data_IF_746300375518
#
_entry.id   IF_746300375518
#
_cell.length_a   1.000
_cell.length_b   1.000
_cell.length_c   1.000
_cell.angle_alpha   90.00
_cell.angle_beta   90.00
_cell.angle_gamma   90.00
#
_symmetry.space_group_name_H-M   'P 1'
#
loop_
_entity.id
_entity.type
_entity.pdbx_description
1 polymer ?
#
# COMPACT_ATOMS: atom_id res chain seq x y z
N UNK A 1 -27.80 -0.21 14.89
CA UNK A 1 -29.01 0.72 15.45
C UNK A 1 -28.74 2.24 15.00
N UNK A 2 -27.61 2.96 15.47
CA UNK A 2 -27.36 4.42 14.94
C UNK A 2 -27.36 4.80 13.74
N UNK A 3 -26.77 4.19 12.84
CA UNK A 3 -26.15 4.45 11.79
C UNK A 3 -27.25 4.09 10.83
N UNK A 4 -28.45 3.20 11.40
CA UNK A 4 -29.48 2.63 10.35
C UNK A 4 -30.88 3.77 10.89
N UNK A 5 -30.66 4.40 11.81
CA UNK A 5 -31.84 5.22 12.08
C UNK A 5 -31.15 6.63 11.71
N UNK A 6 -30.29 6.94 11.46
CA UNK A 6 -30.15 7.86 10.81
C UNK A 6 -29.99 7.64 9.20
N UNK A 7 -29.68 6.85 8.04
CA UNK A 7 -29.93 6.43 7.09
C UNK A 7 -31.14 6.55 6.41
N UNK A 8 -32.46 6.31 7.54
CA UNK A 8 -34.09 5.99 7.21
C UNK A 8 -34.67 7.59 7.82
N UNK A 9 -33.97 8.25 8.70
CA UNK A 9 -34.10 9.99 8.29
C UNK A 9 -34.23 10.81 7.05
N UNK A 10 -32.89 10.18 6.65
CA UNK A 10 -32.34 11.02 5.46
C UNK A 10 -33.20 10.46 4.17
N UNK A 11 -33.56 9.73 3.89
CA UNK A 11 -34.88 9.00 3.38
C UNK A 11 -36.25 9.89 3.18
N UNK A 12 -36.45 10.49 4.42
CA UNK A 12 -37.60 10.52 4.86
C UNK A 12 -37.63 12.42 4.79
N UNK A 13 -36.69 12.80 4.43
CA UNK A 13 -36.37 14.79 3.71
C UNK A 13 -36.40 14.61 2.27
N UNK A 14 -35.87 14.38 1.61
CA UNK A 14 -35.91 14.21 0.10
C UNK A 14 -37.54 13.89 -0.54
N UNK A 15 -38.54 15.04 0.19
CA UNK A 15 -39.77 14.92 -0.72
C UNK A 15 -39.95 15.48 -1.84
N UNK A 16 -40.66 15.12 -2.69
CA UNK A 16 -40.61 14.77 -4.51
C UNK A 16 -41.48 16.46 -4.32
N UNK A 17 -41.53 17.03 -5.37
CA UNK A 17 -42.48 17.81 -6.20
C UNK A 17 -43.17 16.80 -6.86
N UNK A 18 -44.66 16.73 -6.39
CA UNK A 18 -46.05 16.93 -8.05
C UNK A 18 -45.78 17.97 -8.65
N UNK A 19 -46.29 17.96 -9.94
CA UNK A 19 -46.68 18.31 -11.54
C UNK A 19 -45.61 18.41 -12.22
N UNK A 20 -46.03 18.25 -13.23
CA UNK A 20 -46.51 18.53 -14.51
C UNK A 20 -47.05 17.28 -15.39
N UNK A 21 -48.00 17.83 -15.94
CA UNK A 21 -48.54 17.16 -17.00
C UNK A 21 -48.88 17.63 -18.39
N UNK A 22 -48.52 16.92 -19.18
CA UNK A 22 -49.34 17.16 -20.89
C UNK A 22 -48.04 17.78 -21.68
N UNK A 23 -47.62 17.13 -22.77
CA UNK A 23 -47.62 17.30 -24.42
C UNK A 23 -47.80 16.11 -25.51
N UNK A 24 -48.48 15.69 -25.48
CA UNK A 24 -48.41 14.73 -26.49
C UNK A 24 -47.90 15.68 -28.32
N UNK A 25 -46.69 14.79 -28.71
CA UNK A 25 -46.91 15.03 -30.24
C UNK A 25 -46.17 14.41 -30.93
N UNK A 26 -45.89 13.27 -31.63
CA UNK A 26 -45.60 12.26 -32.70
C UNK A 26 -44.75 13.35 -33.86
N UNK A 27 -43.76 12.79 -34.37
CA UNK A 27 -43.39 13.25 -35.56
C UNK A 27 -42.21 12.40 -35.87
N UNK A 28 -42.14 12.01 -36.82
CA UNK A 28 -41.12 10.82 -38.10
C UNK A 28 -40.27 11.82 -38.29
N UNK A 29 -38.74 11.26 -38.40
CA UNK A 29 -37.90 10.87 -40.10
C UNK A 29 -37.62 12.14 -40.65
N UNK A 30 -36.67 12.57 -40.75
CA UNK A 30 -35.86 12.31 -41.94
C UNK A 30 -34.50 12.73 -41.98
N UNK A 31 -33.36 12.13 -42.97
CA UNK A 31 -32.35 12.85 -43.00
C UNK A 31 -31.84 13.57 -43.81
N UNK A 32 -30.09 14.36 -43.67
CA UNK A 32 -29.52 14.26 -44.27
C UNK A 32 -28.46 15.56 -44.67
N UNK A 33 -27.28 15.10 -44.60
CA UNK A 33 -25.98 15.70 -44.90
C UNK A 33 -25.82 17.41 -44.82
N UNK A 34 -24.90 17.49 -44.38
CA UNK A 34 -24.09 18.48 -43.78
C UNK A 34 -22.47 18.83 -43.55
N UNK A 35 -21.66 18.22 -43.82
CA UNK A 35 -20.47 18.61 -43.47
C UNK A 35 -20.04 20.15 -43.70
N UNK A 36 -19.51 20.77 -42.30
CA UNK A 36 -19.41 21.77 -41.96
C UNK A 36 -17.73 22.08 -40.93
N UNK A 37 -16.94 22.72 -41.76
CA UNK A 37 -15.11 22.64 -40.77
C UNK A 37 -15.75 24.05 -39.64
N UNK A 38 -15.26 23.81 -38.49
CA UNK A 38 -15.71 24.87 -37.13
C UNK A 38 -14.94 24.40 -36.02
N UNK A 39 -13.40 25.13 -35.93
CA UNK A 39 -12.58 25.20 -34.77
C UNK A 39 -13.40 25.63 -33.75
N UNK A 40 -12.99 24.83 -32.38
CA UNK A 40 -13.82 25.22 -31.13
C UNK A 40 -13.92 25.00 -30.15
N UNK A 41 -13.77 25.01 -28.60
CA UNK A 41 -14.36 24.36 -27.60
C UNK A 41 -14.66 23.37 -27.33
N UNK A 42 -13.67 22.69 -26.14
CA UNK A 42 -13.55 21.87 -24.83
C UNK A 42 -15.23 21.29 -25.19
N UNK A 43 -14.65 19.96 -25.16
CA UNK A 43 -16.14 18.54 -24.90
C UNK A 43 -15.90 18.85 -23.42
N UNK A 44 -17.51 19.67 -23.44
CA UNK A 44 -18.14 19.44 -22.20
C UNK A 44 -18.85 17.78 -22.62
N UNK A 45 -18.67 17.39 -21.68
CA UNK A 45 -19.11 15.71 -21.35
C UNK A 45 -20.34 15.24 -20.99
N UNK A 46 -21.70 16.13 -21.78
CA UNK A 46 -22.64 15.78 -20.88
C UNK A 46 -22.69 14.51 -20.16
N UNK A 47 -22.22 14.78 -18.61
CA UNK A 47 -22.45 13.60 -17.43
C UNK A 47 -24.38 13.10 -17.78
N UNK A 48 -24.79 11.93 -18.07
CA UNK A 48 -26.09 11.78 -17.80
C UNK A 48 -26.36 11.56 -16.49
N UNK A 49 -27.32 12.25 -15.86
CA UNK A 49 -26.76 12.25 -14.64
C UNK A 49 -27.59 10.77 -13.91
N UNK A 50 -27.04 10.37 -13.64
CA UNK A 50 -27.26 8.72 -13.22
C UNK A 50 -27.15 8.68 -11.72
N UNK A 51 -28.52 9.45 -10.89
CA UNK A 51 -28.00 9.09 -9.45
C UNK A 51 -28.68 8.07 -9.00
N UNK A 52 -27.35 7.46 -8.46
CA UNK A 52 -27.80 6.25 -8.21
C UNK A 52 -27.87 6.23 -6.48
N UNK A 53 -29.02 4.93 -6.48
CA UNK A 53 -29.75 4.66 -4.97
C UNK A 53 -28.82 4.47 -4.26
N UNK A 54 -29.13 4.81 -2.97
CA UNK A 54 -27.52 4.46 -1.14
C UNK A 54 -27.31 3.39 -1.02
N UNK A 55 -28.48 2.23 -1.77
CA UNK A 55 -27.94 1.11 -1.56
C UNK A 55 -27.49 0.33 -2.12
N UNK A 56 -26.81 1.45 -3.87
CA UNK A 56 -25.83 0.50 -4.27
C UNK A 56 -24.89 1.38 -4.15
N UNK A 57 -24.55 2.27 -3.30
CA UNK A 57 -23.10 2.69 -2.82
C UNK A 57 -21.70 1.58 -2.85
N UNK A 58 -22.35 1.34 -1.48
CA UNK A 58 -21.01 0.20 -1.36
C UNK A 58 -20.67 -0.90 -3.04
N UNK A 59 -21.65 -1.46 -3.60
CA UNK A 59 -21.79 -2.24 -4.95
C UNK A 59 -20.39 -1.68 -5.49
N UNK A 60 -20.94 0.20 -6.40
CA UNK A 60 -20.24 0.52 -6.82
C UNK A 60 -18.62 0.86 -6.18
N UNK A 61 -18.55 1.38 -4.96
CA UNK A 61 -17.36 1.28 -4.45
C UNK A 61 -16.08 0.16 -4.24
N UNK A 62 -17.07 -1.07 -3.86
CA UNK A 62 -16.55 -2.28 -4.07
C UNK A 62 -16.10 -2.68 -6.12
N UNK A 63 -16.89 -2.05 -6.30
CA UNK A 63 -16.56 -2.53 -7.55
C UNK A 63 -15.16 -1.31 -8.54
N UNK A 64 -15.15 -0.62 -8.16
CA UNK A 64 -14.16 0.52 -8.11
C UNK A 64 -12.63 0.22 -7.42
N UNK A 65 -12.99 0.02 -6.31
CA UNK A 65 -11.80 -0.74 -5.81
C UNK A 65 -10.95 -2.23 -6.27
N UNK A 66 -11.90 -2.86 -6.57
CA UNK A 66 -11.26 -4.00 -7.01
C UNK A 66 -11.11 -3.77 -8.48
N UNK A 67 -11.49 -3.26 -9.41
CA UNK A 67 -10.97 -3.14 -10.81
C UNK A 67 -9.51 -2.17 -11.13
N UNK A 68 -9.75 -1.56 -9.74
CA UNK A 68 -8.63 -0.16 -9.92
C UNK A 68 -7.14 -0.74 -9.38
N UNK A 69 -7.35 -2.31 -8.48
CA UNK A 69 -6.14 -3.03 -8.06
C UNK A 69 -5.17 -2.05 -6.74
N UNK A 70 -4.98 -1.29 -7.05
CA UNK A 70 -4.42 0.03 -5.98
C UNK A 70 -5.25 1.00 -5.65
N UNK A 71 -4.45 1.73 -4.61
CA UNK A 71 -4.73 3.09 -4.24
C UNK A 71 -5.99 3.68 -4.62
N UNK A 72 -6.86 3.73 -3.81
CA UNK A 72 -7.94 5.32 -4.89
C UNK A 72 -8.39 6.14 -3.49
N UNK A 73 -7.73 7.23 -4.04
CA UNK A 73 -8.44 8.60 -3.52
C UNK A 73 -9.59 8.81 -2.89
N UNK A 74 -10.33 8.73 -1.89
CA UNK A 74 -11.16 9.12 -1.09
C UNK A 74 -12.29 10.33 -1.87
N UNK A 75 -11.61 11.53 -2.85
CA UNK A 75 -12.39 12.36 -3.57
C UNK A 75 -12.73 11.28 -4.99
N UNK A 76 -12.23 10.54 -5.73
CA UNK A 76 -12.64 9.46 -6.64
C UNK A 76 -13.54 8.95 -5.98
N UNK A 77 -13.61 7.82 -5.37
CA UNK A 77 -14.57 7.02 -4.63
C UNK A 77 -16.10 8.35 -4.57
N UNK A 78 -15.53 9.18 -3.88
CA UNK A 78 -16.97 10.54 -4.02
C UNK A 78 -17.58 10.68 -5.06
N UNK A 79 -16.37 10.74 -6.41
CA UNK A 79 -16.91 11.19 -7.64
C UNK A 79 -17.45 9.87 -8.29
N UNK A 80 -17.16 8.84 -7.87
CA UNK A 80 -17.78 7.55 -8.02
C UNK A 80 -19.93 7.26 -7.81
N UNK A 81 -19.69 7.76 -6.68
CA UNK A 81 -21.03 7.23 -6.33
C UNK A 81 -22.37 8.98 -6.14
N UNK A 82 -20.88 9.79 -6.99
CA UNK A 82 -21.48 10.89 -7.03
C UNK A 82 -22.32 11.80 -5.14
N UNK A 83 -21.40 11.91 -4.71
CA UNK A 83 -21.13 12.47 -3.31
C UNK A 83 -20.21 12.83 -2.49
N UNK A 84 -20.46 13.58 -1.63
CA UNK A 84 -19.67 14.34 -0.86
C UNK A 84 -18.34 13.37 -0.18
N UNK A 85 -17.28 13.58 -0.15
CA UNK A 85 -16.16 12.83 0.59
C UNK A 85 -16.77 12.40 1.98
N UNK A 86 -16.90 12.72 2.59
CA UNK A 86 -18.13 12.61 4.24
C UNK A 86 -18.78 11.40 3.63
N UNK A 87 -19.75 10.91 2.69
CA UNK A 87 -20.46 10.38 2.56
C UNK A 87 -19.65 9.20 1.70
N UNK A 88 -18.85 9.18 1.38
CA UNK A 88 -18.38 8.38 0.94
C UNK A 88 -17.01 7.43 1.78
N UNK A 89 -16.85 8.44 2.67
CA UNK A 89 -15.84 7.72 3.65
C UNK A 89 -17.14 7.06 4.72
N UNK A 90 -18.03 7.57 4.91
CA UNK A 90 -18.77 6.67 5.77
C UNK A 90 -19.30 5.26 4.78
N UNK A 91 -19.61 4.92 3.79
CA UNK A 91 -19.55 4.07 2.74
C UNK A 91 -19.03 3.07 2.90
N UNK A 92 -17.56 3.27 2.29
CA UNK A 92 -16.47 2.39 2.49
C UNK A 92 -16.08 2.25 4.15
N UNK A 93 -16.18 2.82 5.06
CA UNK A 93 -16.28 2.34 6.40
C UNK A 93 -17.33 1.11 6.80
N UNK A 94 -18.61 1.51 6.11
CA UNK A 94 -19.23 -0.01 6.77
C UNK A 94 -19.27 -0.95 5.58
N UNK A 95 -19.16 -0.51 4.25
CA UNK A 95 -18.20 -1.62 3.43
C UNK A 95 -17.17 -2.62 4.08
N UNK A 96 -16.32 -1.80 4.84
CA UNK A 96 -15.30 -2.61 5.45
C UNK A 96 -15.73 -3.29 6.48
N UNK A 97 -16.57 -2.80 7.44
CA UNK A 97 -17.24 -3.69 8.63
C UNK A 97 -17.72 -4.56 8.50
N UNK A 98 -18.64 -4.38 7.24
CA UNK A 98 -19.27 -6.19 6.54
C UNK A 98 -18.07 -6.73 6.07
N UNK A 99 -17.08 -6.76 5.40
CA UNK A 99 -16.26 -7.37 5.30
C UNK A 99 -15.19 -8.50 6.08
N UNK A 100 -14.94 -7.43 7.52
CA UNK A 100 -14.70 -7.97 8.34
C UNK A 100 -15.74 -8.81 9.46
N UNK A 101 -16.28 -8.91 9.36
CA UNK A 101 -17.74 -9.77 10.31
C UNK A 101 -18.05 -10.70 9.53
N UNK A 102 -18.42 -10.55 7.98
CA UNK A 102 -18.89 -11.85 6.82
C UNK A 102 -17.76 -12.52 6.83
N UNK A 103 -16.24 -12.33 7.55
CA UNK A 103 -14.75 -13.24 7.41
C UNK A 103 -14.41 -13.15 5.83
N UNK A 104 -14.65 -12.40 5.12
CA UNK A 104 -14.20 -12.46 3.52
C UNK A 104 -13.03 -12.70 3.37
N UNK A 105 -12.23 -13.05 2.94
CA UNK A 105 -10.90 -13.43 1.97
C UNK A 105 -10.20 -12.45 1.49
N UNK A 106 -11.04 -11.13 1.47
CA UNK A 106 -10.72 -9.67 1.41
C UNK A 106 -11.07 -8.60 1.89
N UNK A 107 -10.15 -7.60 2.11
CA UNK A 107 -10.21 -6.36 2.98
C UNK A 107 -10.53 -5.01 2.13
N UNK A 108 -10.42 -3.92 3.05
CA UNK A 108 -10.35 -2.95 2.46
C UNK A 108 -9.16 -2.49 3.68
N UNK A 109 -7.98 -1.51 3.06
CA UNK A 109 -7.12 -1.05 3.71
C UNK A 109 -7.33 0.88 3.71
N UNK A 110 -7.37 1.37 4.77
CA UNK A 110 -7.35 2.85 4.70
C UNK A 110 -5.69 3.54 4.32
N UNK A 111 -5.35 3.87 3.57
CA UNK A 111 -4.20 4.76 3.16
C UNK A 111 -3.89 6.29 3.09
N UNK A 112 -4.00 6.78 3.97
CA UNK A 112 -4.13 8.53 4.23
C UNK A 112 -5.87 8.98 4.01
N UNK A 113 -5.54 9.55 2.94
CA UNK A 113 -6.55 9.55 2.26
C UNK A 113 -7.45 9.03 1.07
N UNK A 114 -6.57 7.63 0.86
CA UNK A 114 -7.02 6.58 -0.04
C UNK A 114 -7.24 5.11 0.35
N UNK A 115 -8.45 4.55 -0.28
CA UNK A 115 -8.56 3.41 0.10
C UNK A 115 -8.21 2.11 -0.71
N UNK A 116 -7.78 0.85 -0.36
CA UNK A 116 -7.77 -0.15 -1.46
C UNK A 116 -8.11 -1.44 -1.01
N UNK A 117 -8.58 -2.19 -1.82
CA UNK A 117 -9.33 -3.21 -1.80
C UNK A 117 -7.72 -4.34 -1.70
N UNK A 118 -7.49 -5.46 -0.55
CA UNK A 118 -6.75 -6.29 -0.81
C UNK A 118 -6.89 -7.80 -0.45
N UNK A 119 -6.42 -8.63 -0.65
CA UNK A 119 -6.36 -9.82 0.46
C UNK A 119 -6.63 -10.16 1.54
N UNK A 120 -7.12 -10.43 2.68
CA UNK A 120 -6.31 -11.12 4.12
C UNK A 120 -5.07 -11.79 4.30
N UNK A 121 -4.14 -11.28 4.74
CA UNK A 121 -2.73 -12.23 5.63
C UNK A 121 -2.85 -13.51 5.66
N UNK A 122 -4.34 -14.03 6.83
CA UNK A 122 -4.41 -15.11 6.77
C UNK A 122 -4.35 -16.20 5.83
N UNK A 123 -4.78 -15.73 5.04
CA UNK A 123 -5.07 -16.63 3.18
C UNK A 123 -3.11 -16.10 2.06
N UNK A 124 -2.30 -15.51 2.96
CA UNK A 124 -0.71 -15.48 2.42
C UNK A 124 -0.40 -16.41 1.91
N UNK A 125 -0.38 -17.90 2.77
CA UNK A 125 0.52 -19.18 2.08
C UNK A 125 -0.36 -20.00 1.15
N UNK A 126 -2.03 -19.31 0.75
CA UNK A 126 -2.37 -20.42 -0.27
C UNK A 126 -2.60 -19.55 -1.53
N UNK A 127 -2.56 -18.33 -1.41
CA UNK A 127 -2.19 -17.19 -2.57
C UNK A 127 -1.04 -17.55 -3.46
N UNK A 128 0.60 -17.60 -2.65
CA UNK A 128 1.65 -17.70 -3.16
C UNK A 128 1.72 -18.77 -3.77
N UNK A 129 1.06 -19.92 -3.04
CA UNK A 129 0.82 -20.99 -4.13
C UNK A 129 0.76 -21.25 -5.37
N UNK A 130 -0.16 -20.60 -5.77
CA UNK A 130 -0.72 -19.92 -7.52
C UNK A 130 -0.12 -18.92 -8.14
N UNK A 131 0.06 -17.44 -7.19
CA UNK A 131 0.54 -16.50 -7.48
C UNK A 131 2.09 -16.51 -7.43
N UNK A 132 2.92 -15.81 -8.39
CA UNK A 132 4.15 -15.05 -8.54
C UNK A 132 4.59 -14.39 -6.81
N UNK A 133 5.36 -15.26 -6.29
CA UNK A 133 5.81 -14.54 -4.57
C UNK A 133 5.98 -13.20 -5.48
N UNK A 134 5.52 -12.19 -4.58
CA UNK A 134 6.56 -10.74 -5.14
C UNK A 134 7.97 -10.82 -4.21
N UNK A 135 9.26 -9.89 -4.76
CA UNK A 135 10.33 -10.11 -4.39
C UNK A 135 10.29 -9.64 -2.74
N UNK A 136 10.38 -10.57 -1.69
CA UNK A 136 10.92 -9.78 -0.48
C UNK A 136 11.62 -8.70 -0.02
N UNK A 137 12.09 -7.72 -0.45
CA UNK A 137 13.52 -7.05 0.19
C UNK A 137 12.96 -7.27 1.66
N UNK A 138 14.66 -7.85 2.00
CA UNK A 138 14.58 -7.99 3.62
C UNK A 138 15.31 -6.53 4.04
N UNK A 139 14.70 -5.94 5.01
CA UNK A 139 14.87 -4.75 5.41
C UNK A 139 15.60 -5.35 6.62
N UNK A 140 17.46 -5.06 6.97
CA UNK A 140 18.07 -5.36 7.88
C UNK A 140 17.59 -4.41 8.79
N UNK A 141 18.50 -4.41 9.81
CA UNK A 141 18.54 -3.59 11.42
C UNK A 141 18.77 -2.31 10.76
N UNK A 142 20.09 -2.07 10.65
CA UNK A 142 20.22 -0.73 9.51
C UNK A 142 18.97 -0.01 8.56
N UNK A 143 18.80 -1.16 8.12
CA UNK A 143 17.22 -0.36 7.11
C UNK A 143 16.13 0.04 7.65
N UNK A 144 16.15 -0.64 8.66
CA UNK A 144 14.79 -0.46 9.77
C UNK A 144 14.74 0.62 11.07
N UNK A 145 16.51 0.57 11.39
CA UNK A 145 16.68 2.06 12.13
C UNK A 145 16.39 3.37 11.15
N UNK A 146 16.99 3.20 10.01
CA UNK A 146 16.91 4.46 8.71
C UNK A 146 15.57 4.82 8.16
N UNK A 147 14.18 3.70 8.67
CA UNK A 147 13.61 3.51 8.07
C UNK A 147 12.54 4.09 9.34
N UNK A 148 12.73 3.97 10.45
CA UNK A 148 12.12 4.40 11.63
C UNK A 148 12.37 6.40 11.84
N UNK A 149 13.65 6.53 11.51
CA UNK A 149 14.21 8.08 11.59
C UNK A 149 13.16 8.77 11.11
N UNK A 150 13.16 8.09 9.19
CA UNK A 150 12.42 8.95 8.49
C UNK A 150 11.28 8.95 8.65
N UNK A 151 10.27 7.40 9.31
CA UNK A 151 9.07 7.41 9.17
C UNK A 151 8.91 8.47 10.77
N UNK A 152 9.45 8.75 11.91
CA UNK A 152 8.90 9.62 12.75
C UNK A 152 9.65 11.59 12.61
N UNK A 153 10.37 11.82 11.58
CA UNK A 153 11.12 12.76 11.71
C UNK A 153 10.65 13.68 10.42
N UNK A 154 9.86 12.86 8.79
CA UNK A 154 9.72 13.45 8.10
C UNK A 154 9.18 14.83 7.84
N UNK A 155 9.42 15.72 6.83
CA UNK A 155 10.11 15.46 5.85
C UNK A 155 11.99 15.56 6.19
N UNK A 156 12.94 14.96 6.36
CA UNK A 156 14.04 14.74 6.44
C UNK A 156 15.19 14.57 5.62
N UNK A 157 16.31 15.47 6.13
CA UNK A 157 17.37 15.14 4.99
C UNK A 157 18.58 14.13 5.11
N UNK A 158 19.07 13.32 4.44
CA UNK A 158 20.41 12.36 4.71
C UNK A 158 21.17 12.81 5.58
N UNK A 159 21.70 14.30 6.09
CA UNK A 159 22.52 14.30 6.64
C UNK A 159 21.69 14.99 8.14
N UNK A 160 20.97 14.93 8.54
CA UNK A 160 20.44 14.61 9.43
C UNK A 160 19.92 13.41 9.78
N UNK A 161 19.52 12.56 8.85
CA UNK A 161 19.53 10.86 9.03
C UNK A 161 20.61 10.57 9.64
N UNK A 162 21.87 11.03 9.31
CA UNK A 162 22.99 10.22 9.45
C UNK A 162 23.68 10.67 11.28
N UNK A 163 23.42 11.78 11.16
CA UNK A 163 23.68 12.60 12.62
C UNK A 163 22.81 11.90 13.51
N UNK A 164 21.66 11.37 12.91
CA UNK A 164 20.80 10.75 14.30
C UNK A 164 21.38 9.02 14.33
N UNK A 165 21.93 8.40 13.63
CA UNK A 165 22.69 7.17 13.91
C UNK A 165 23.77 7.38 13.98
N UNK A 166 24.63 8.69 14.16
CA UNK A 166 26.16 8.65 13.96
C UNK A 166 26.77 7.88 12.96
N UNK A 167 26.32 7.25 12.16
CA UNK A 167 27.04 6.65 10.98
C UNK A 167 26.36 7.17 9.69
N UNK A 168 27.03 6.78 8.98
CA UNK A 168 26.89 6.91 7.33
C UNK A 168 25.67 6.32 7.17
N UNK A 169 24.54 6.96 6.67
CA UNK A 169 23.26 6.33 5.96
C UNK A 169 22.95 6.35 4.73
N UNK A 170 23.76 6.45 3.49
CA UNK A 170 23.65 6.77 2.42
C UNK A 170 22.97 5.43 1.86
N UNK A 171 23.90 4.75 1.93
CA UNK A 171 23.13 3.23 1.62
C UNK A 171 22.05 2.52 1.62
N UNK A 172 21.62 2.77 3.09
CA UNK A 172 20.12 2.63 3.70
C UNK A 172 19.42 3.48 2.97
N UNK A 173 19.20 4.99 2.98
CA UNK A 173 18.57 5.90 2.34
C UNK A 173 17.80 4.94 0.64
N UNK A 174 19.48 5.11 -0.06
CA UNK A 174 19.33 4.40 -1.67
C UNK A 174 18.26 3.43 -1.40
N UNK A 175 18.45 2.16 -0.73
CA UNK A 175 17.46 0.82 -0.81
C UNK A 175 16.61 0.97 -0.03
N UNK A 176 16.16 2.23 0.47
CA UNK A 176 15.02 2.13 0.90
C UNK A 176 13.49 2.88 0.02
N UNK A 177 14.49 3.80 -0.89
CA UNK A 177 14.06 4.82 -2.23
C UNK A 177 13.89 3.22 -3.27
N UNK A 178 14.84 2.66 -3.63
CA UNK A 178 14.60 1.29 -4.61
C UNK A 178 13.51 0.48 -4.00
N UNK A 179 13.18 -0.16 -2.22
CA UNK A 179 12.31 -0.54 -2.30
C UNK A 179 11.11 -0.17 -1.88
N UNK A 180 10.89 1.27 -2.86
CA UNK A 180 9.62 2.02 -2.65
C UNK A 180 9.39 2.04 -1.24
N UNK A 181 9.77 2.19 -0.10
CA UNK A 181 9.04 2.33 1.28
C UNK A 181 9.24 4.29 1.48
N UNK A 182 10.39 4.69 0.62
CA UNK A 182 10.55 5.90 1.18
C UNK A 182 10.64 6.68 -0.48
N UNK A 183 10.54 8.02 -0.22
CA UNK A 183 10.69 8.94 -1.65
C UNK A 183 11.30 10.70 -1.14
N UNK A 184 11.98 11.28 -2.56
CA UNK A 184 12.37 12.34 -2.25
C UNK A 184 11.04 13.63 -2.53
N UNK A 185 10.15 13.86 -1.20
CA UNK A 185 9.72 14.85 -0.83
C UNK A 185 9.84 16.50 -1.00
N UNK A 186 11.20 16.64 -1.89
CA UNK A 186 11.24 17.71 -2.05
C UNK A 186 12.52 18.10 -1.79
N UNK A 187 13.55 19.70 -1.61
CA UNK A 187 14.28 19.93 -0.98
C UNK A 187 14.24 21.08 -0.32
N UNK A 188 14.98 20.84 0.61
CA UNK A 188 15.69 21.93 1.61
C UNK A 188 16.02 23.54 1.21
N UNK A 189 15.37 24.34 1.22
CA UNK A 189 15.98 25.91 0.88
C UNK A 189 17.15 26.22 1.85
N UNK A 190 18.35 25.78 1.37
CA UNK A 190 19.64 25.92 2.74
C UNK A 190 20.62 25.68 1.69
N UNK A 191 21.83 26.18 1.67
CA UNK A 191 23.49 25.96 1.13
C UNK A 191 22.90 24.33 0.68
N UNK A 192 23.55 24.24 -0.33
CA UNK A 192 23.43 22.91 -1.28
C UNK A 192 22.06 22.02 -1.66
N UNK A 193 20.93 23.06 -1.17
CA UNK A 193 19.67 22.03 -1.59
C UNK A 193 19.29 20.72 -1.58
N UNK A 194 19.92 20.41 -0.32
CA UNK A 194 19.46 18.60 -0.09
C UNK A 194 18.23 18.55 -0.65
N UNK A 195 18.03 17.15 -0.44
CA UNK A 195 16.54 16.20 -1.05
C UNK A 195 16.24 15.95 0.66
N UNK A 196 15.16 16.19 0.49
CA UNK A 196 14.44 15.59 1.54
C UNK A 196 13.67 14.32 1.70
N UNK A 197 13.44 14.09 2.36
CA UNK A 197 12.99 12.46 2.19
C UNK A 197 11.52 11.79 3.53
N UNK A 198 10.53 10.91 2.55
CA UNK A 198 9.29 10.80 3.53
C UNK A 198 8.80 9.29 3.01
N UNK A 199 8.09 8.58 3.86
CA UNK A 199 7.24 7.45 3.69
C UNK A 199 6.69 7.55 2.47
N UNK A 200 6.36 6.05 2.11
CA UNK A 200 5.06 6.54 1.13
C UNK A 200 3.76 5.33 1.23
N UNK A 201 2.77 5.56 0.50
CA UNK A 201 1.65 4.71 1.00
C UNK A 201 2.21 3.14 0.91
N UNK A 202 3.67 2.66 0.84
CA UNK A 202 3.68 1.31 0.63
C UNK A 202 4.43 0.75 1.73
N UNK A 203 4.65 1.99 2.33
CA UNK A 203 5.00 1.66 3.85
C UNK A 203 3.90 1.86 4.48
N UNK A 204 2.64 2.68 4.33
CA UNK A 204 2.05 2.38 5.33
C UNK A 204 1.34 1.23 5.13
N UNK A 205 1.28 0.81 3.85
CA UNK A 205 0.46 -0.85 3.39
C UNK A 205 1.37 -2.13 4.07
N UNK A 206 2.77 -2.10 4.34
CA UNK A 206 3.45 -3.15 4.87
C UNK A 206 3.58 -3.14 5.97
N UNK A 207 3.19 -1.72 6.85
CA UNK A 207 3.48 -2.03 8.38
C UNK A 207 1.87 -1.77 8.62
N UNK A 208 0.77 -1.93 8.14
CA UNK A 208 -0.61 -2.03 8.45
C UNK A 208 -0.95 -0.54 9.07
N UNK A 209 -0.91 0.21 8.70
CA UNK A 209 -0.90 1.62 9.38
C UNK A 209 -1.46 2.38 8.70
N UNK A 210 -2.95 2.92 8.89
CA UNK A 210 -3.55 4.29 7.86
C UNK A 210 -3.30 5.44 7.86
N UNK A 211 -2.12 5.96 8.43
CA UNK A 211 -1.58 7.05 8.56
C UNK A 211 -0.51 7.63 9.62
N UNK A 212 0.66 7.93 9.06
CA UNK A 212 1.60 8.31 10.19
C UNK A 212 1.22 9.10 11.42
N UNK A 213 0.02 9.44 11.37
CA UNK A 213 -0.42 10.01 12.76
C UNK A 213 -0.81 8.91 13.74
N UNK A 214 -0.72 7.38 12.98
CA UNK A 214 -1.18 6.44 13.66
C UNK A 214 0.08 5.01 13.99
N UNK A 215 1.51 6.03 13.79
CA UNK A 215 2.44 5.03 14.02
C UNK A 215 2.18 5.51 15.83
N UNK A 216 3.10 4.42 16.83
CA UNK A 216 2.71 4.08 18.10
C UNK A 216 3.64 5.11 18.31
N UNK A 217 3.57 6.15 18.92
CA UNK A 217 3.94 7.18 19.95
C UNK A 217 4.72 7.01 21.25
N UNK A 218 5.81 6.42 21.05
CA UNK A 218 6.87 6.32 22.26
C UNK A 218 6.15 7.17 23.66
N UNK A 219 5.45 6.16 24.17
CA UNK A 219 4.93 6.22 25.75
C UNK A 219 6.46 5.98 26.57
N UNK A 220 6.59 6.77 27.74
CA UNK A 220 7.99 6.77 28.59
C UNK A 220 7.61 4.79 28.82
N UNK A 221 6.67 3.89 29.09
CA UNK A 221 6.53 3.37 29.91
C UNK A 221 7.02 2.00 28.60
N UNK A 222 6.62 2.53 27.20
CA UNK A 222 7.12 1.66 26.08
C UNK A 222 8.38 1.64 26.35
N UNK A 223 9.26 2.78 25.83
CA UNK A 223 10.21 3.14 25.91
C UNK A 223 10.86 2.17 27.13
N UNK A 224 10.75 2.02 28.34
CA UNK A 224 11.44 0.89 28.86
C UNK A 224 11.68 -0.26 28.98
N UNK A 225 10.10 -0.59 28.32
CA UNK A 225 9.97 -2.13 27.62
C UNK A 225 10.59 -2.43 26.18
N UNK A 226 11.04 -1.68 25.25
CA UNK A 226 11.75 -1.49 24.20
C UNK A 226 13.25 -1.78 24.66
N UNK A 227 13.93 -0.95 25.62
CA UNK A 227 15.04 -0.90 25.85
C UNK A 227 15.17 -2.07 26.70
N UNK A 228 14.63 -3.03 27.80
CA UNK A 228 14.63 -4.20 28.42
C UNK A 228 15.12 -4.90 27.42
N UNK A 229 14.27 -4.87 26.00
CA UNK A 229 14.03 -6.00 25.42
C UNK A 229 15.67 -5.58 24.26
N UNK A 230 15.67 -4.70 23.79
CA UNK A 230 17.11 -4.39 23.01
C UNK A 230 18.15 -4.96 24.28
N UNK A 231 18.25 -4.22 25.43
CA UNK A 231 19.15 -4.65 26.51
C UNK A 231 19.63 -6.38 26.42
N UNK A 232 18.08 -7.16 26.74
CA UNK A 232 17.72 -8.63 26.66
C UNK A 232 19.28 -9.47 25.33
N UNK A 233 18.63 -8.37 24.16
CA UNK A 233 19.14 -8.83 22.72
C UNK A 233 20.53 -8.55 22.51
N UNK A 234 21.02 -7.70 23.44
CA UNK A 234 22.50 -7.51 22.78
C UNK A 234 23.56 -8.23 23.98
N UNK A 235 22.86 -8.45 25.11
CA UNK A 235 23.49 -9.41 26.15
C UNK A 235 23.43 -10.62 25.76
N UNK A 236 22.70 -11.24 24.89
CA UNK A 236 22.65 -12.68 24.29
C UNK A 236 23.76 -12.72 23.02
N UNK A 237 23.39 -11.85 22.21
CA UNK A 237 24.95 -11.32 20.96
C UNK A 237 26.06 -11.19 21.91
N UNK A 238 26.09 -10.38 22.86
CA UNK A 238 27.72 -10.33 23.09
C UNK A 238 28.50 -11.39 24.43
N UNK A 239 27.42 -12.01 24.25
CA UNK A 239 28.04 -13.48 25.23
C UNK A 239 28.27 -14.28 24.41
N UNK A 240 28.13 -14.43 22.57
CA UNK A 240 29.00 -15.24 22.17
C UNK A 240 30.33 -14.43 21.21
N UNK A 241 30.34 -13.98 21.30
CA UNK A 241 32.05 -13.08 20.92
C UNK A 241 32.47 -11.91 21.85
N UNK A 242 32.42 -12.19 23.45
CA UNK A 242 33.60 -11.86 23.76
C UNK A 242 35.03 -12.25 23.43
N UNK A 243 36.02 -12.32 22.85
CA UNK A 243 37.12 -12.01 23.14
C UNK A 243 38.01 -11.29 21.60
N UNK A 244 38.26 -10.03 21.65
CA UNK A 244 39.49 -9.53 20.67
C UNK A 244 39.12 -8.06 19.81
N UNK A 245 38.76 -7.16 20.86
CA UNK A 245 39.18 -5.57 19.98
C UNK A 245 39.16 -4.56 21.02
N UNK A 246 40.52 -4.73 21.55
CA UNK A 246 41.24 -3.57 23.04
C UNK A 246 42.39 -3.22 22.28
N UNK A 247 42.69 -1.68 20.92
CA UNK A 247 43.38 -1.05 20.94
C UNK A 247 43.30 -0.86 19.74
N UNK A 248 42.63 0.46 19.32
CA UNK A 248 42.77 1.42 18.17
C UNK A 248 41.92 2.62 18.02
N UNK A 249 42.53 4.09 17.96
CA UNK A 249 42.00 5.15 17.80
C UNK A 249 40.53 4.92 17.77
N UNK A 250 39.98 5.96 18.15
CA UNK A 250 38.49 5.64 18.39
C UNK A 250 37.42 6.52 17.12
N UNK A 251 38.10 6.95 16.53
CA UNK A 251 37.79 8.08 15.02
C UNK A 251 38.47 6.88 14.00
N UNK A 252 39.52 6.03 13.90
CA UNK A 252 39.43 5.21 13.05
C UNK A 252 38.70 3.63 13.37
N UNK A 253 38.32 3.47 14.77
CA UNK A 253 37.42 2.15 15.02
C UNK A 253 35.90 2.34 14.16
N UNK A 254 35.58 3.95 14.45
CA UNK A 254 34.24 4.04 14.20
C UNK A 254 34.41 3.99 12.59
N UNK A 255 35.07 4.42 11.85
CA UNK A 255 35.41 4.73 10.06
C UNK A 255 35.25 3.01 9.68
N UNK A 256 36.31 2.28 10.39
CA UNK A 256 36.07 0.97 9.95
C UNK A 256 35.34 0.04 10.47
N UNK A 257 34.49 0.10 11.53
CA UNK A 257 33.24 -0.54 12.14
C UNK A 257 32.11 0.03 10.85
N UNK A 258 32.37 0.95 10.41
CA UNK A 258 31.10 2.01 9.41
C UNK A 258 31.36 0.90 8.44
N UNK A 259 32.56 0.87 7.58
CA UNK A 259 32.73 0.24 6.64
C UNK A 259 32.87 -1.13 6.72
N UNK A 260 32.86 -2.01 7.91
CA UNK A 260 32.33 -3.09 8.28
C UNK A 260 31.28 -3.88 8.16
N UNK A 261 30.35 -2.42 9.17
CA UNK A 261 28.83 -3.26 9.00
C UNK A 261 28.16 -2.82 7.96
N UNK A 262 28.26 -1.36 6.68
CA UNK A 262 27.85 -1.33 5.33
C UNK A 262 28.65 -2.92 4.54
N UNK A 263 29.61 -3.31 4.53
CA UNK A 263 30.18 -4.72 3.85
C UNK A 263 29.14 -5.88 4.14
N UNK A 264 29.10 -6.20 5.59
CA UNK A 264 28.14 -7.15 6.63
C UNK A 264 26.88 -6.98 6.27
N UNK A 265 26.63 -5.81 6.07
CA UNK A 265 24.56 -5.48 5.34
C UNK A 265 24.72 -5.51 4.31
N UNK A 266 25.22 -5.74 3.50
CA UNK A 266 25.24 -5.82 1.82
C UNK A 266 25.39 -7.48 1.41
N UNK A 267 26.69 -8.03 2.34
CA UNK A 267 26.87 -8.99 1.87
C UNK A 267 25.33 -10.26 2.38
N UNK A 268 24.77 -9.70 3.63
CA UNK A 268 23.68 -10.52 4.24
C UNK A 268 22.33 -10.47 3.57
N UNK A 269 22.24 -8.64 3.02
CA UNK A 269 21.33 -8.76 1.61
C UNK A 269 21.47 -9.67 0.41
N UNK A 270 22.72 -9.61 -0.29
CA UNK A 270 23.57 -10.08 -1.14
C UNK A 270 22.80 -11.88 -1.20
N UNK A 271 23.14 -12.16 0.12
CA UNK A 271 22.96 -13.92 0.54
C UNK A 271 21.41 -14.09 0.67
N UNK A 272 21.05 -13.52 1.23
CA UNK A 272 19.64 -13.32 1.21
C UNK A 272 18.42 -13.07 0.02
N UNK A 273 18.77 -12.21 -0.78
CA UNK A 273 18.33 -12.40 -2.15
C UNK A 273 18.26 -13.16 -3.03
N UNK A 274 19.84 -13.90 -3.11
CA UNK A 274 19.88 -15.35 -3.97
C UNK A 274 19.31 -16.42 -3.06
N UNK A 275 19.35 -16.49 -1.63
CA UNK A 275 18.30 -17.72 -1.31
C UNK A 275 16.47 -17.62 -1.57
N UNK A 276 15.94 -16.49 -1.78
CA UNK A 276 15.14 -15.85 -2.28
C UNK A 276 14.64 -16.49 -3.58
N UNK A 277 15.79 -15.70 -4.88
CA UNK A 277 15.40 -16.20 -5.69
C UNK A 277 15.27 -17.52 -6.38
N UNK A 278 16.22 -18.41 -5.72
CA UNK A 278 16.47 -19.81 -5.63
C UNK A 278 15.27 -20.42 -5.02
N UNK A 279 14.37 -19.96 -4.06
CA UNK A 279 13.25 -20.53 -3.62
C UNK A 279 11.85 -20.09 -4.62
N UNK A 280 12.39 -19.13 -5.45
CA UNK A 280 10.96 -18.70 -6.22
C UNK A 280 11.24 -19.47 -7.93
N UNK A 281 12.50 -19.77 -8.21
CA UNK A 281 12.72 -20.46 -9.34
C UNK A 281 12.22 -22.30 -8.88
N UNK A 282 12.72 -23.01 -7.78
CA UNK A 282 12.58 -24.30 -7.50
C UNK A 282 10.46 -24.05 -7.39
N UNK A 283 9.91 -23.29 -7.14
CA UNK A 283 8.63 -23.17 -6.71
C UNK A 283 7.84 -23.01 -8.29
N UNK A 284 8.74 -22.40 -9.30
CA UNK A 284 8.37 -21.84 -10.65
C UNK A 284 8.13 -23.28 -11.36
N UNK A 285 9.32 -24.13 -11.25
CA UNK A 285 9.58 -25.35 -11.86
C UNK A 285 8.87 -26.60 -11.11
N UNK A 286 8.54 -26.80 -10.70
CA UNK A 286 7.05 -27.66 -9.25
C UNK A 286 6.07 -26.98 -9.99
N UNK A 287 5.61 -25.63 -10.67
CA UNK A 287 4.20 -25.59 -11.01
C UNK A 287 4.21 -25.90 -12.41
N UNK A 288 5.54 -25.41 -12.80
CA UNK A 288 5.03 -26.24 -14.55
C UNK A 288 4.91 -27.86 -14.47
N UNK A 289 6.01 -28.34 -13.66
CA UNK A 289 5.51 -29.81 -13.54
C UNK A 289 4.59 -30.37 -13.63
N UNK A 290 3.84 -30.18 -12.43
CA UNK A 290 2.15 -30.03 -11.83
C UNK A 290 1.28 -29.47 -13.21
N UNK A 291 1.32 -28.46 -13.60
CA UNK A 291 0.72 -28.22 -14.88
C UNK A 291 0.86 -29.12 -15.98
N UNK A 292 2.09 -29.87 -16.11
CA UNK A 292 2.64 -30.91 -17.47
C UNK A 292 2.05 -32.14 -17.09
N UNK A 293 2.33 -32.72 -15.99
CA UNK A 293 1.32 -33.23 -15.57
C UNK A 293 -0.47 -33.88 -15.34
N UNK A 294 -1.16 -32.68 -14.70
CA UNK A 294 -2.60 -32.54 -14.97
C UNK A 294 -3.20 -32.30 -16.40
N UNK A 295 -2.21 -31.97 -17.78
CA UNK A 295 -2.49 -31.81 -18.90
C UNK A 295 -2.17 -33.18 -19.43
N UNK A 296 -1.12 -33.95 -19.38
CA UNK A 296 -1.26 -35.77 -19.46
C UNK A 296 -2.32 -36.62 -19.29
N UNK A 297 -2.77 -36.42 -17.84
CA UNK A 297 -3.66 -37.47 -17.23
C UNK A 297 -5.06 -36.83 -18.14
N UNK A 298 -5.07 -35.34 -18.58
CA UNK A 298 -6.55 -34.79 -19.52
C UNK A 298 -6.49 -35.31 -20.70
N UNK A 299 -5.33 -35.76 -21.43
CA UNK A 299 -5.10 -36.24 -22.57
C UNK A 299 -5.64 -37.86 -23.08
N UNK A 300 -5.28 -38.69 -21.80
CA UNK A 300 -5.25 -40.28 -21.72
C UNK A 300 -6.49 -40.58 -21.17
N UNK A 301 -7.21 -39.43 -20.35
CA UNK A 301 -8.48 -39.40 -19.99
C UNK A 301 -9.67 -39.31 -21.57
N UNK A 302 -9.21 -38.78 -22.19
CA UNK A 302 -9.81 -38.03 -23.75
C UNK A 302 -9.31 -39.70 -24.20
N UNK A 303 -8.53 -40.47 -24.69
CA UNK A 303 -7.85 -41.41 -25.51
C UNK A 303 -8.89 -42.97 -25.23
N UNK A 304 -9.37 -42.59 -23.72
CA UNK A 304 -9.84 -44.00 -23.21
C UNK A 304 -11.22 -44.08 -23.63
N UNK A 305 -11.83 -42.81 -24.26
CA UNK A 305 -13.76 -42.67 -24.81
C UNK A 305 -13.94 -42.49 -26.62
N UNK A 306 -12.88 -43.06 -26.96
CA UNK A 306 -13.17 -42.90 -28.42
C UNK A 306 -12.88 -44.65 -28.65
#
# INVERSE_FOLDING_TARGET
>A
MEAEEELERLEQQGKQPEHLKQSERSGQIETAGGKVLGNGTAGKSTRENTQYHAEDWEAIIEAVLFTMGNSVELRQLAIAIDQSEDIAKRVVLHLQKRYEEEKRGMRILELENAYQMCTCQDYYENLIRVAVAPKKHVLTDVILETLSIIAYRQPVTKMEIGKIRGVNSDHAVNRLVEYGLVYEAGRLDAPGRPALFATTEEFLRRFGVSSMVGLPTMNPEQEEEIIQEVEEELQMKLGEQGEEAAQTPEEEVEEVLTELMEEQDDLQIEDLEQRQDSGNQDLKEQQERENLEQQKEESEDAEDQN
#
